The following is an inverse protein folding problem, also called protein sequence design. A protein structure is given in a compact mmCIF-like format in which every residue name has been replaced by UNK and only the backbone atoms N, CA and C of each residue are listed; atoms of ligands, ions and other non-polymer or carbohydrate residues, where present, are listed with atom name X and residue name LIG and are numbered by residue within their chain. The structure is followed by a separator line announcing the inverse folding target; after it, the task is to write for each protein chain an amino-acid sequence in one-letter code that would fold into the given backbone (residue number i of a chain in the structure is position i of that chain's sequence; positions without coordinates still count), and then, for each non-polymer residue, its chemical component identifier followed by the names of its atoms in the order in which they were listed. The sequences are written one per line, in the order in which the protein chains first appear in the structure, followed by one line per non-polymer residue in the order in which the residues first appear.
data_IF_662885178324
#
_entry.id   IF_662885178324
#
_cell.length_a   1.000
_cell.length_b   1.000
_cell.length_c   1.000
_cell.angle_alpha   90.00
_cell.angle_beta   90.00
_cell.angle_gamma   90.00
#
_symmetry.space_group_name_H-M   'P 1'
#
loop_
_entity.id
_entity.type
_entity.pdbx_description
1 polymer ?
#
# COMPACT_ATOMS: atom_id res chain seq x y z
N UNK A 1 -21.96 3.07 -15.04
CA UNK A 1 -20.16 3.14 -15.21
C UNK A 1 -20.19 4.91 -15.59
N UNK A 2 -21.19 5.64 -16.57
CA UNK A 2 -20.94 6.99 -17.07
C UNK A 2 -20.37 7.99 -15.42
N UNK A 3 -21.82 7.74 -14.24
CA UNK A 3 -21.38 8.13 -13.32
C UNK A 3 -19.92 7.83 -12.82
N UNK A 4 -19.83 6.98 -12.64
CA UNK A 4 -18.18 6.89 -12.15
C UNK A 4 -17.07 7.62 -13.18
N UNK A 5 -16.75 7.29 -14.11
CA UNK A 5 -15.99 7.95 -14.84
C UNK A 5 -16.25 9.49 -15.20
N UNK A 6 -17.03 10.14 -15.11
CA UNK A 6 -17.33 11.48 -15.05
C UNK A 6 -17.07 11.93 -13.46
N UNK A 7 -17.08 11.09 -12.12
CA UNK A 7 -16.53 11.47 -11.16
C UNK A 7 -15.11 11.43 -11.05
N UNK A 8 -14.35 10.40 -11.51
CA UNK A 8 -12.88 10.32 -11.76
C UNK A 8 -12.27 11.52 -13.08
N UNK A 9 -13.32 12.19 -13.95
CA UNK A 9 -12.83 13.37 -14.53
C UNK A 9 -12.98 14.51 -13.85
N UNK A 10 -13.74 15.19 -13.04
CA UNK A 10 -14.13 15.78 -11.77
C UNK A 10 -13.05 15.50 -10.81
N UNK A 11 -12.55 14.75 -10.58
CA UNK A 11 -11.36 14.41 -9.61
C UNK A 11 -10.13 14.44 -9.82
N UNK A 12 -9.87 15.10 -11.35
CA UNK A 12 -8.65 14.70 -11.33
C UNK A 12 -8.79 16.36 -12.01
N UNK A 13 -9.79 17.03 -12.44
CA UNK A 13 -9.84 18.67 -12.35
C UNK A 13 -10.67 19.40 -11.21
N UNK A 14 -9.72 18.47 -10.03
CA UNK A 14 -9.75 19.37 -8.74
C UNK A 14 -11.16 19.86 -8.00
N UNK A 15 -12.74 19.49 -8.73
CA UNK A 15 -13.94 19.87 -8.39
C UNK A 15 -14.14 18.49 -7.59
N UNK A 16 -13.53 18.92 -6.25
CA UNK A 16 -13.94 17.46 -5.36
C UNK A 16 -15.38 17.11 -5.29
N UNK A 17 -16.17 18.15 -4.41
CA UNK A 17 -16.88 18.34 -4.17
C UNK A 17 -18.49 17.66 -5.31
N UNK A 18 -17.96 18.04 -6.50
CA UNK A 18 -18.78 17.65 -7.87
C UNK A 18 -18.72 16.18 -7.76
N UNK A 19 -17.29 15.41 -7.49
CA UNK A 19 -16.57 14.31 -7.81
C UNK A 19 -17.78 13.25 -6.59
N UNK A 20 -17.34 13.76 -5.17
CA UNK A 20 -17.79 13.02 -4.45
C UNK A 20 -19.43 13.07 -4.91
N UNK A 21 -20.02 13.60 -5.17
CA UNK A 21 -21.43 13.88 -5.63
C UNK A 21 -21.98 12.56 -6.50
N UNK A 22 -20.85 12.73 -7.34
CA UNK A 22 -21.10 11.53 -8.46
C UNK A 22 -20.88 10.38 -8.45
N UNK A 23 -19.19 9.99 -7.53
CA UNK A 23 -19.37 9.13 -6.68
C UNK A 23 -20.36 8.32 -6.02
N UNK A 24 -21.14 8.97 -5.20
CA UNK A 24 -22.46 8.78 -4.05
C UNK A 24 -23.43 8.68 -4.98
N UNK A 25 -23.96 9.33 -6.43
CA UNK A 25 -25.11 9.06 -7.04
C UNK A 25 -24.69 7.78 -7.74
N UNK A 26 -24.01 7.41 -8.03
CA UNK A 26 -23.27 5.94 -8.88
C UNK A 26 -23.26 4.54 -7.64
N UNK A 27 -22.95 4.85 -6.42
CA UNK A 27 -22.85 3.70 -5.60
C UNK A 27 -24.50 4.11 -5.21
N UNK A 28 -25.39 4.78 -5.03
CA UNK A 28 -27.23 4.48 -5.00
C UNK A 28 -27.53 4.20 -6.08
N UNK A 29 -26.95 3.79 -7.41
CA UNK A 29 -27.51 3.57 -8.39
C UNK A 29 -27.58 2.03 -8.70
N UNK A 30 -26.06 1.39 -7.94
CA UNK A 30 -25.53 0.00 -7.86
C UNK A 30 -25.10 -0.05 -6.46
N UNK A 31 -25.36 0.19 -5.53
CA UNK A 31 -25.14 -0.06 -4.65
C UNK A 31 -24.35 -1.94 -3.82
N UNK A 32 -24.66 -2.93 -4.68
CA UNK A 32 -23.81 -3.98 -4.50
C UNK A 32 -22.78 -3.50 -5.85
N UNK A 33 -21.92 -2.58 -6.20
CA UNK A 33 -20.69 -2.39 -7.03
C UNK A 33 -19.82 -2.77 -5.70
N UNK A 34 -18.69 -3.31 -5.43
CA UNK A 34 -17.97 -2.64 -4.59
C UNK A 34 -16.66 -1.85 -5.42
N UNK A 35 -16.90 -1.63 -6.83
CA UNK A 35 -15.60 -0.76 -7.00
C UNK A 35 -15.93 0.75 -7.34
N UNK A 36 -16.70 0.83 -7.28
CA UNK A 36 -17.60 2.78 -7.02
C UNK A 36 -17.35 2.83 -5.74
N UNK A 37 -17.26 2.20 -4.86
CA UNK A 37 -16.77 2.50 -3.43
C UNK A 37 -15.00 2.62 -3.10
N UNK A 38 -14.54 1.53 -4.03
CA UNK A 38 -12.92 1.55 -3.97
C UNK A 38 -12.53 2.93 -4.68
N UNK A 39 -13.34 3.50 -5.97
CA UNK A 39 -12.97 4.65 -6.27
C UNK A 39 -13.52 5.37 -5.52
N UNK A 40 -14.18 6.35 -4.90
CA UNK A 40 -14.50 7.21 -3.88
C UNK A 40 -13.20 6.87 -2.71
N UNK A 41 -13.19 6.11 -2.44
CA UNK A 41 -12.31 5.57 -0.99
C UNK A 41 -10.77 6.06 -1.83
N UNK A 42 -10.21 5.80 -2.85
CA UNK A 42 -8.97 6.09 -3.40
C UNK A 42 -8.79 7.60 -3.83
N UNK A 43 -9.77 8.29 -4.54
CA UNK A 43 -9.93 9.24 -4.18
C UNK A 43 -9.64 10.45 -3.06
N UNK A 44 -10.36 9.56 -2.11
CA UNK A 44 -10.03 10.05 -1.19
C UNK A 44 -8.82 10.14 -0.20
N UNK A 45 -8.54 8.45 -0.03
CA UNK A 45 -7.15 8.75 -0.15
C UNK A 45 -5.82 9.28 -0.52
N UNK A 46 -6.10 9.28 -2.16
CA UNK A 46 -4.92 10.14 -2.85
C UNK A 46 -5.15 11.54 -2.42
N UNK A 47 -6.17 12.50 -1.55
CA UNK A 47 -6.03 13.37 -0.68
C UNK A 47 -5.90 13.56 0.33
N UNK A 48 -5.00 12.30 0.47
CA UNK A 48 -4.86 12.04 2.40
C UNK A 48 -6.10 12.23 3.37
N UNK A 49 -7.47 12.28 2.93
CA UNK A 49 -8.40 11.90 3.54
C UNK A 49 -8.84 10.86 4.44
N UNK A 50 -7.89 9.91 5.18
CA UNK A 50 -7.70 8.66 5.81
C UNK A 50 -8.98 7.92 6.33
N UNK A 51 -9.72 9.37 6.85
CA UNK A 51 -11.29 8.40 7.59
C UNK A 51 -12.05 8.31 7.11
N UNK A 52 -12.27 9.34 5.91
CA UNK A 52 -13.31 9.27 4.89
C UNK A 52 -13.28 8.46 3.96
N UNK A 53 -12.08 7.87 3.42
CA UNK A 53 -11.37 6.94 2.66
C UNK A 53 -11.87 5.57 3.47
N UNK A 54 -10.88 5.32 4.57
CA UNK A 54 -11.76 3.93 5.71
C UNK A 54 -13.19 4.21 5.29
N UNK A 55 -13.92 5.03 5.47
CA UNK A 55 -15.67 5.02 5.40
C UNK A 55 -16.27 4.03 4.02
N UNK A 56 -15.29 4.39 2.96
CA UNK A 56 -15.70 3.97 1.78
C UNK A 56 -15.19 2.50 1.81
N UNK A 57 -13.82 2.36 1.86
CA UNK A 57 -13.68 1.20 1.37
C UNK A 57 -14.36 0.32 2.78
N UNK A 58 -14.47 0.72 4.09
CA UNK A 58 -15.46 -0.26 5.03
C UNK A 58 -17.06 -0.72 4.11
N UNK A 59 -17.76 0.24 3.46
CA UNK A 59 -18.81 -0.34 2.61
C UNK A 59 -18.37 -1.12 1.43
N UNK A 60 -17.11 -1.42 0.62
CA UNK A 60 -17.06 -2.10 0.05
C UNK A 60 -16.70 -3.08 0.34
N UNK A 61 -15.93 -3.57 1.70
CA UNK A 61 -15.46 -4.80 2.32
C UNK A 61 -16.74 -5.36 2.89
N UNK A 62 -17.53 -4.67 3.65
CA UNK A 62 -19.02 -5.36 3.49
C UNK A 62 -19.55 -5.97 2.59
N UNK A 63 -19.64 -5.83 1.59
CA UNK A 63 -20.10 -6.65 0.56
C UNK A 63 -19.18 -8.27 0.65
N UNK A 64 -18.36 -8.52 1.13
CA UNK A 64 -17.80 -9.22 1.00
C UNK A 64 -18.81 -10.16 1.68
N UNK A 65 -19.36 -10.05 2.80
CA UNK A 65 -20.43 -11.36 2.91
C UNK A 65 -21.41 -11.65 2.29
N UNK A 66 -21.66 -10.64 0.89
CA UNK A 66 -22.77 -11.22 0.15
C UNK A 66 -22.23 -11.66 -1.13
N UNK A 67 -20.32 -11.51 -1.20
CA UNK A 67 -19.87 -12.27 -2.31
C UNK A 67 -18.77 -13.68 -1.44
N UNK A 68 -19.49 -13.94 -0.29
CA UNK A 68 -18.71 -15.12 0.29
C UNK A 68 -18.32 -15.25 1.94
N UNK A 69 -17.97 -13.93 2.35
CA UNK A 69 -17.12 -14.46 3.74
C UNK A 69 -17.88 -15.11 4.38
N UNK A 70 -17.55 -15.97 5.25
CA UNK A 70 -15.79 -15.57 5.84
C UNK A 70 -14.77 -16.88 5.09
N UNK A 71 -15.41 -17.39 4.11
CA UNK A 71 -14.69 -18.87 3.58
C UNK A 71 -14.79 -18.63 2.07
N UNK A 72 -14.44 -17.80 0.97
CA UNK A 72 -14.16 -17.57 -0.07
C UNK A 72 -13.05 -19.02 -0.02
N UNK A 73 -13.85 -20.07 -1.42
CA UNK A 73 -13.50 -21.36 -1.68
C UNK A 73 -12.28 -20.92 -2.66
N UNK A 74 -11.26 -21.53 -2.32
CA UNK A 74 -10.04 -21.68 -3.28
C UNK A 74 -10.27 -21.27 -4.92
N UNK A 75 -11.26 -21.59 -5.25
CA UNK A 75 -11.99 -22.02 -6.47
C UNK A 75 -12.00 -20.16 -7.05
N UNK A 76 -13.09 -19.60 -6.34
CA UNK A 76 -13.05 -18.14 -6.13
C UNK A 76 -11.80 -17.11 -5.76
N UNK A 77 -11.21 -17.09 -5.22
CA UNK A 77 -10.05 -16.70 -4.92
C UNK A 77 -9.10 -16.79 -6.41
N UNK A 78 -8.85 -18.10 -6.60
CA UNK A 78 -8.36 -18.41 -7.99
C UNK A 78 -9.08 -17.53 -9.41
N UNK A 79 -10.18 -17.49 -9.43
CA UNK A 79 -10.82 -16.90 -10.32
C UNK A 79 -10.98 -15.02 -9.75
N UNK A 80 -10.75 -14.78 -8.72
CA UNK A 80 -10.39 -13.45 -8.36
C UNK A 80 -9.53 -12.61 -8.92
N UNK A 81 -7.67 -13.76 -9.20
CA UNK A 81 -6.57 -13.55 -9.78
C UNK A 81 -6.71 -13.22 -10.82
N UNK A 82 -7.24 -14.10 -11.54
CA UNK A 82 -7.86 -14.17 -13.13
C UNK A 82 -8.52 -12.49 -13.65
N UNK A 83 -9.67 -12.46 -13.16
CA UNK A 83 -10.46 -11.92 -13.44
C UNK A 83 -10.34 -10.37 -12.43
N UNK A 84 -9.19 -9.32 -12.90
CA UNK A 84 -8.44 -8.24 -12.76
C UNK A 84 -10.11 -7.43 -12.10
N UNK A 85 -10.78 -7.36 -12.53
CA UNK A 85 -12.04 -6.65 -12.71
C UNK A 85 -13.38 -7.05 -11.90
N UNK A 86 -13.20 -8.47 -11.33
CA UNK A 86 -14.24 -8.98 -10.28
C UNK A 86 -14.61 -8.22 -8.91
N UNK A 87 -15.89 -9.06 -8.25
CA UNK A 87 -16.11 -7.61 -7.35
C UNK A 87 -15.23 -8.13 -6.30
N UNK A 88 -14.56 -9.47 -6.02
CA UNK A 88 -13.24 -9.99 -5.28
C UNK A 88 -11.74 -9.03 -5.11
N UNK A 89 -11.88 -9.03 -6.82
CA UNK A 89 -10.68 -7.64 -6.71
C UNK A 89 -10.72 -7.06 -6.17
N UNK A 90 -12.13 -5.98 -7.06
CA UNK A 90 -12.33 -4.61 -5.98
C UNK A 90 -12.65 -5.05 -4.36
N UNK A 91 -12.95 -5.62 -3.46
CA UNK A 91 -12.84 -6.39 -2.44
C UNK A 91 -11.11 -6.28 -1.89
N UNK A 92 -10.84 -7.01 -2.54
CA UNK A 92 -9.37 -7.26 -1.90
C UNK A 92 -8.71 -5.26 -2.29
N UNK A 93 -8.69 -5.07 -3.29
CA UNK A 93 -8.30 -3.42 -2.95
C UNK A 93 -8.86 -2.23 -2.40
N UNK A 94 -9.88 -3.03 -1.95
CA UNK A 94 -10.31 -1.82 -0.55
C UNK A 94 -9.80 -2.16 0.75
N UNK A 95 -9.40 -3.50 0.67
CA UNK A 95 -8.67 -4.09 2.02
C UNK A 95 -6.79 -3.46 1.56
N UNK A 96 -6.66 -3.21 0.70
CA UNK A 96 -5.11 -2.76 0.25
C UNK A 96 -5.13 -1.04 0.71
N UNK A 97 -6.28 -0.31 0.53
CA UNK A 97 -6.88 0.76 0.35
C UNK A 97 -6.76 0.84 2.16
N UNK A 98 -7.74 0.33 2.74
CA UNK A 98 -7.48 0.26 4.40
C UNK A 98 -5.97 0.40 4.69
N UNK A 99 -5.31 -0.89 4.57
CA UNK A 99 -3.82 -0.58 4.67
C UNK A 99 -3.26 0.37 4.93
N UNK A 100 -3.35 0.68 3.53
CA UNK A 100 -2.60 2.39 3.18
C UNK A 100 -3.11 3.64 4.12
N UNK A 101 -4.61 3.46 4.30
CA UNK A 101 -5.12 4.58 5.06
C UNK A 101 -4.71 4.14 6.80
N UNK A 102 -4.68 2.97 7.39
CA UNK A 102 -3.92 2.49 8.48
C UNK A 102 -2.34 3.23 8.67
N UNK A 103 -2.47 2.95 7.64
CA UNK A 103 -0.15 3.08 7.88
C UNK A 103 0.06 4.79 7.76
N UNK A 104 -0.97 5.54 7.07
CA UNK A 104 -0.86 7.28 7.36
C UNK A 104 -1.13 7.25 8.74
N UNK A 105 -2.40 6.80 9.53
CA UNK A 105 -2.95 7.22 10.81
C UNK A 105 -2.40 6.45 11.78
N UNK A 106 -0.77 5.91 11.22
CA UNK A 106 -0.22 5.15 12.86
C UNK A 106 -0.22 3.83 12.88
N UNK A 107 -1.83 3.61 12.59
CA UNK A 107 -2.46 2.06 12.92
C UNK A 107 -2.40 1.16 12.68
N UNK A 108 -0.67 0.48 13.12
CA UNK A 108 0.54 -0.74 11.96
C UNK A 108 -0.20 -1.70 12.22
N UNK A 109 -0.93 -1.95 13.38
CA UNK A 109 -1.47 -3.46 13.27
C UNK A 109 -2.46 -3.59 12.93
N UNK A 110 -3.67 -2.61 12.51
CA UNK A 110 -4.69 -2.60 11.82
C UNK A 110 -4.21 -2.44 10.03
N UNK A 111 -3.40 -1.94 9.60
CA UNK A 111 -2.28 -2.27 8.71
C UNK A 111 -2.48 -3.59 8.36
N UNK A 112 -1.67 -4.45 9.04
CA UNK A 112 -1.11 -5.98 8.94
C UNK A 112 -2.11 -6.64 8.40
N UNK A 113 -3.11 -5.85 9.58
CA UNK A 113 -4.20 -7.40 9.33
C UNK A 113 -5.04 -6.86 7.78
N UNK A 114 -5.16 -5.78 7.20
CA UNK A 114 -5.57 -5.54 6.36
C UNK A 114 -4.86 -6.25 5.12
N UNK A 115 -3.92 -5.83 5.28
CA UNK A 115 -2.54 -6.34 4.19
C UNK A 115 -2.66 -7.94 3.75
N UNK A 116 -3.17 -8.72 5.42
CA UNK A 116 -3.37 -10.10 4.51
C UNK A 116 -4.69 -10.71 4.74
N UNK A 117 -5.75 -9.73 4.49
CA UNK A 117 -7.02 -9.91 3.50
C UNK A 117 -6.72 -9.34 1.96
N UNK A 118 -5.72 -8.34 2.19
CA UNK A 118 -5.69 -7.71 0.68
C UNK A 118 -4.79 -8.75 0.07
N UNK A 119 -4.01 -9.52 0.50
CA UNK A 119 -2.96 -10.59 -0.14
C UNK A 119 -3.65 -12.14 -0.45
N UNK A 120 -5.16 -12.45 0.54
CA UNK A 120 -5.47 -13.50 -0.29
C UNK A 120 -5.95 -13.54 -1.31
N UNK A 121 -7.01 -12.42 -1.43
CA UNK A 121 -7.58 -12.13 -2.75
C UNK A 121 -6.50 -11.60 -3.49
N UNK A 122 -5.87 -11.11 -4.15
CA UNK A 122 -4.90 -10.73 -4.88
C UNK A 122 -3.57 -11.28 -5.07
N UNK A 123 -3.54 -12.15 -4.11
CA UNK A 123 -2.18 -12.91 -4.42
C UNK A 123 -0.99 -12.48 -3.47
N UNK A 124 0.25 -12.51 -3.60
CA UNK A 124 1.19 -11.63 -3.29
C UNK A 124 2.08 -11.30 -4.24
N UNK A 125 1.94 -9.76 -4.23
CA UNK A 125 2.19 -8.59 -5.30
C UNK A 125 3.16 -8.00 -4.67
N UNK A 126 4.11 -7.77 -5.50
CA UNK A 126 5.66 -6.44 -5.07
C UNK A 126 4.32 -5.54 -4.17
N UNK A 127 3.81 -4.79 -4.51
CA UNK A 127 2.88 -3.68 -3.95
C UNK A 127 2.64 -4.10 -2.73
N UNK A 128 2.51 -5.34 -2.76
CA UNK A 128 1.53 -5.99 -1.16
C UNK A 128 2.63 -6.17 -0.32
N UNK A 129 3.59 -6.87 -0.66
CA UNK A 129 4.81 -6.98 -0.01
C UNK A 129 5.40 -5.36 0.46
N UNK A 130 5.79 -4.79 -0.84
CA UNK A 130 6.13 -3.73 0.00
C UNK A 130 5.16 -2.69 1.33
N UNK A 131 4.30 -2.62 0.83
CA UNK A 131 3.52 -2.02 1.98
C UNK A 131 3.51 -2.93 3.24
N UNK A 132 3.58 -4.23 2.66
CA UNK A 132 3.55 -5.28 4.35
C UNK A 132 4.85 -5.05 5.25
N UNK A 133 6.23 -4.09 4.23
CA UNK A 133 7.53 -3.95 5.02
C UNK A 133 7.45 -2.37 5.63
N UNK A 134 6.61 -1.69 4.98
CA UNK A 134 6.17 -0.22 5.26
C UNK A 134 5.75 -0.08 6.50
N UNK A 135 4.60 -0.88 6.61
CA UNK A 135 3.92 -1.56 8.09
C UNK A 135 4.70 -1.77 8.92
N UNK A 136 5.47 -2.41 8.81
CA UNK A 136 6.72 -3.44 9.76
C UNK A 136 7.45 -2.13 10.43
N UNK A 137 7.79 -1.99 9.35
CA UNK A 137 9.49 -0.26 9.13
C UNK A 137 8.63 0.25 10.45
N UNK A 138 7.31 1.13 10.22
CA UNK A 138 7.19 1.89 11.27
C UNK A 138 6.62 1.29 12.19
N UNK A 139 6.24 0.15 12.22
CA UNK A 139 6.12 -0.53 13.56
C UNK A 139 7.31 -1.06 15.02
N UNK A 140 8.36 -0.78 14.41
CA UNK A 140 9.78 -0.74 14.96
C UNK A 140 10.45 -2.33 14.61
N UNK A 141 9.29 -3.25 13.64
CA UNK A 141 9.66 -4.54 13.46
C UNK A 141 11.13 -4.62 12.52
N UNK A 142 11.93 -4.08 12.85
CA UNK A 142 12.71 -3.65 11.81
C UNK A 142 13.53 -4.75 11.13
N UNK A 143 14.12 -5.76 11.95
CA UNK A 143 14.18 -7.35 11.20
C UNK A 143 13.50 -7.84 10.01
N UNK A 144 11.89 -7.89 10.35
CA UNK A 144 10.85 -8.31 9.63
C UNK A 144 11.06 -7.81 8.72
N UNK A 145 11.07 -6.48 8.40
CA UNK A 145 10.78 -5.27 7.39
C UNK A 145 12.15 -5.25 6.54
N UNK A 146 13.41 -5.48 6.49
CA UNK A 146 14.67 -5.65 6.06
C UNK A 146 14.70 -6.62 5.43
N UNK A 147 14.04 -7.98 5.68
CA UNK A 147 13.88 -9.34 5.07
C UNK A 147 13.06 -9.08 4.11
N UNK A 148 11.39 -8.57 3.79
CA UNK A 148 10.93 -8.32 2.99
C UNK A 148 11.64 -7.17 1.94
N UNK A 149 12.32 -5.99 2.46
CA UNK A 149 12.61 -5.46 1.38
C UNK A 149 14.30 -5.77 0.58
N UNK A 150 14.57 -6.85 1.39
CA UNK A 150 15.74 -7.84 0.57
C UNK A 150 15.22 -8.63 -0.32
N UNK A 151 14.14 -9.23 -0.20
CA UNK A 151 13.33 -9.68 -0.99
C UNK A 151 13.16 -9.38 -2.08
N UNK A 152 12.76 -8.01 -2.08
CA UNK A 152 11.89 -7.11 -3.25
C UNK A 152 13.07 -6.24 -3.66
N UNK A 153 14.06 -6.15 -3.69
CA UNK A 153 15.53 -5.85 -4.03
C UNK A 153 16.10 -6.71 -4.78
N UNK A 154 16.48 -7.99 -4.35
CA UNK A 154 16.64 -9.39 -4.97
C UNK A 154 15.74 -9.47 -6.45
N UNK A 155 14.19 -8.90 -6.27
CA UNK A 155 13.73 -9.56 -7.99
C UNK A 155 13.50 -8.11 -8.79
N UNK A 156 14.08 -7.06 -8.10
CA UNK A 156 14.21 -5.84 -8.67
C UNK A 156 14.99 -6.35 -10.46
N UNK A 157 14.72 -5.98 -11.62
CA UNK A 157 15.67 -6.07 -12.80
C UNK A 157 16.16 -4.57 -12.74
N UNK A 158 15.88 -3.36 -12.60
CA UNK A 158 17.05 -2.37 -12.28
C UNK A 158 16.78 -2.07 -10.81
N UNK A 159 18.00 -1.33 -10.61
CA UNK A 159 18.30 -0.66 -8.70
C UNK A 159 16.87 0.29 -8.40
N UNK A 160 16.61 0.08 -7.58
CA UNK A 160 15.55 0.99 -7.08
C UNK A 160 16.11 1.88 -5.69
N UNK A 161 16.59 3.08 -5.94
CA UNK A 161 17.18 3.73 -4.62
C UNK A 161 16.54 4.20 -3.53
N UNK A 162 14.84 4.22 -3.72
CA UNK A 162 14.15 4.28 -2.44
C UNK A 162 14.29 3.34 -1.76
N UNK A 163 13.99 1.82 -2.32
CA UNK A 163 13.15 0.43 -1.90
C UNK A 163 15.09 -0.24 -0.93
N UNK A 164 15.72 0.55 -1.76
CA UNK A 164 17.08 0.31 -1.08
C UNK A 164 17.87 0.63 0.22
N UNK A 165 17.22 2.44 0.05
CA UNK A 165 17.14 3.24 0.79
C UNK A 165 16.43 2.63 2.20
N UNK A 166 15.24 2.24 1.87
CA UNK A 166 13.85 1.72 3.03
C UNK A 166 14.70 0.14 3.90
N UNK A 167 15.46 -0.69 2.77
CA UNK A 167 16.65 -1.83 3.12
C UNK A 167 17.73 -1.14 4.28
N UNK A 168 18.03 -0.04 4.23
CA UNK A 168 19.79 0.61 4.61
C UNK A 168 18.71 0.59 6.21
N UNK A 169 17.78 1.60 6.13
CA UNK A 169 17.31 2.10 7.42
C UNK A 169 16.45 0.98 7.97
N UNK A 170 15.99 -0.30 7.46
CA UNK A 170 15.69 -0.80 8.40
C UNK A 170 16.69 -1.71 9.00
N UNK A 171 18.07 -2.28 8.28
CA UNK A 171 18.85 -2.65 8.50
C UNK A 171 19.60 -2.15 9.79
N UNK A 172 19.69 -0.63 9.92
CA UNK A 172 20.14 0.18 10.78
C UNK A 172 19.50 0.39 12.20
N UNK A 173 17.89 -0.07 11.79
CA UNK A 173 17.24 -0.06 13.05
C UNK A 173 17.09 -1.54 13.86
N UNK A 174 17.46 -2.37 12.94
CA UNK A 174 17.88 -3.77 13.39
C UNK A 174 18.82 -4.05 14.17
N UNK A 175 19.98 -2.90 14.12
CA UNK A 175 21.43 -2.87 14.71
C UNK A 175 22.67 -3.55 13.66
N UNK A 176 21.73 -3.76 12.42
CA UNK A 176 23.01 -3.87 11.31
C UNK A 176 23.70 -3.24 10.70
N UNK A 177 24.40 -2.37 11.05
CA UNK A 177 24.93 -1.07 11.27
C UNK A 177 25.88 -0.99 9.86
N UNK A 178 26.84 -2.20 9.59
CA UNK A 178 27.73 -2.17 8.82
C UNK A 178 26.90 -2.74 7.11
N UNK A 179 25.80 -3.44 7.72
CA UNK A 179 25.06 -4.02 6.67
C UNK A 179 24.45 -2.77 5.75
N UNK A 180 23.47 -1.69 6.62
CA UNK A 180 23.30 -0.66 6.64
C UNK A 180 23.81 0.36 5.28
N UNK A 181 25.29 0.31 6.01
CA UNK A 181 26.80 1.15 5.63
C UNK A 181 26.89 0.77 3.94
N UNK A 182 27.12 -0.66 4.07
CA UNK A 182 26.91 -1.41 2.46
C UNK A 182 25.78 -1.18 1.52
N UNK A 183 24.74 -1.11 1.71
CA UNK A 183 23.46 -0.66 1.01
C UNK A 183 23.65 0.47 0.96
N UNK A 184 24.04 1.84 1.44
CA UNK A 184 23.88 3.15 1.06
C UNK A 184 25.35 3.40 0.12
N UNK A 185 26.55 2.20 0.00
CA UNK A 185 27.38 2.57 -1.08
C UNK A 185 27.01 2.33 -1.60
N UNK A 186 26.61 0.98 -2.01
CA UNK A 186 25.33 0.64 -3.60
C UNK A 186 24.59 1.57 -3.88
N UNK A 187 24.00 1.90 -3.25
CA UNK A 187 23.05 3.28 -3.54
C UNK A 187 23.89 4.20 -4.18
N UNK A 188 24.89 5.28 -3.67
CA UNK A 188 25.64 5.75 -4.26
C UNK A 188 26.48 6.03 -5.08
N UNK A 189 27.22 4.39 -5.59
CA UNK A 189 27.64 4.24 -6.93
C UNK A 189 26.98 4.37 -7.97
N UNK A 190 25.21 4.11 -7.67
CA UNK A 190 24.66 3.91 -9.20
C UNK A 190 23.77 5.50 -9.25
N UNK A 191 23.84 6.17 -7.89
CA UNK A 191 23.07 7.59 -7.44
C UNK A 191 23.85 8.39 -6.66
N UNK A 192 24.66 8.81 -7.39
CA UNK A 192 26.07 9.78 -6.30
C UNK A 192 24.99 10.77 -5.44
N UNK A 193 24.28 11.59 -6.00
CA UNK A 193 23.83 12.79 -5.19
C UNK A 193 21.99 11.84 -4.77
N UNK A 194 22.12 10.49 -4.08
CA UNK A 194 20.55 10.52 -3.43
C UNK A 194 20.59 10.91 -2.54
N UNK A 195 20.28 12.26 -1.69
CA UNK A 195 20.00 13.12 -0.88
C UNK A 195 20.13 12.19 0.81
N UNK A 196 18.71 11.09 0.84
CA UNK A 196 18.66 10.45 1.90
C UNK A 196 20.23 9.38 2.28
N UNK A 197 20.48 9.26 1.20
CA UNK A 197 21.47 8.04 1.85
C UNK A 197 22.98 8.82 2.10
N UNK A 198 23.07 9.83 1.44
CA UNK A 198 24.09 10.81 1.36
C UNK A 198 23.96 11.14 3.54
N UNK A 199 23.19 11.55 3.68
CA UNK A 199 22.76 12.49 4.93
C UNK A 199 22.49 11.28 6.18
N UNK A 200 22.49 9.74 5.96
CA UNK A 200 22.13 8.69 6.46
C UNK A 200 23.56 8.08 6.79
N UNK A 201 24.40 8.18 5.62
CA UNK A 201 25.50 7.22 5.84
C UNK A 201 26.69 8.61 6.60
N UNK A 202 26.24 9.83 6.52
CA UNK A 202 27.42 10.77 7.18
C UNK A 202 26.97 10.42 8.21
N UNK A 203 25.90 10.80 8.95
CA UNK A 203 25.41 10.44 9.96
C UNK A 203 25.46 9.34 10.90
N UNK A 204 25.83 7.87 10.59
CA UNK A 204 26.18 6.97 10.84
C UNK A 204 27.87 6.80 10.69
N UNK A 205 28.66 7.56 10.01
CA UNK A 205 30.37 7.84 10.14
C UNK A 205 30.58 8.81 11.27
N UNK A 206 29.63 9.59 11.45
CA UNK A 206 29.94 10.84 12.69
C UNK A 206 29.72 10.18 13.73
N UNK A 207 29.09 9.42 14.34
CA UNK A 207 29.02 8.82 15.49
C UNK A 207 30.11 7.33 15.67
N UNK A 208 30.54 7.30 14.53
CA UNK A 208 31.79 6.28 15.28
C UNK A 208 33.38 7.11 16.13
N UNK A 209 33.06 7.82 15.49
CA UNK A 209 34.46 9.02 16.26
C UNK A 209 33.77 9.69 17.31
N UNK A 210 33.24 9.58 18.05
CA UNK A 210 32.70 10.10 18.98
C UNK A 210 31.99 8.72 20.55
#
# INVERSE_FOLDING_TARGET
YYQEGLADQLAASGQEGAALYRYRKAIALYPLDPKLRVSMGTHLLNKNRYVDALSSFDGATTLGGVYGEPSYSAREISKAREDVSGPLTSIGLAYFGKARCYLGLGKYDMSLQSINKAQRLLGKTPQIIYLRAQALEKKGSYTKASGLYKGIVAELATPNPEVMFRLAKSLEGSGQREAALGELKKILKTTPNYRPALKMRDGMLASIVD
#
